data_IF_222849184591
#
_entry.id   IF_222849184591
#
_cell.length_a   1.000
_cell.length_b   1.000
_cell.length_c   1.000
_cell.angle_alpha   90.00
_cell.angle_beta   90.00
_cell.angle_gamma   90.00
#
_symmetry.space_group_name_H-M   'P 1'
#
loop_
_entity.id
_entity.type
_entity.pdbx_description
1 polymer ?
#
# COMPACT_ATOMS: atom_id res chain seq x y z
N UNK A 1 -20.08 32.83 -15.11
CA UNK A 1 -19.10 33.44 -15.13
C UNK A 1 -17.89 32.89 -14.90
N UNK A 2 -16.67 32.14 -15.29
CA UNK A 2 -15.19 32.66 -15.10
C UNK A 2 -15.23 33.74 -14.41
N UNK A 3 -14.38 33.44 -12.92
CA UNK A 3 -14.04 34.77 -12.46
C UNK A 3 -12.88 35.04 -12.85
N UNK A 4 -12.83 36.61 -13.00
CA UNK A 4 -11.62 37.36 -13.27
C UNK A 4 -10.56 37.14 -12.84
N UNK A 5 -10.08 37.46 -13.59
CA UNK A 5 -8.16 37.38 -13.08
C UNK A 5 -8.10 38.55 -12.42
N UNK A 6 -7.14 38.33 -11.13
CA UNK A 6 -6.31 40.29 -10.23
C UNK A 6 -5.71 40.95 -11.30
N UNK A 7 -5.28 42.34 -11.19
CA UNK A 7 -5.08 43.16 -12.26
C UNK A 7 -3.74 43.02 -11.53
N UNK A 8 -2.83 42.42 -11.52
CA UNK A 8 -1.10 42.75 -11.73
C UNK A 8 -0.76 42.16 -12.84
N UNK A 9 0.45 42.85 -12.96
CA UNK A 9 1.46 42.73 -14.59
C UNK A 9 1.88 41.06 -14.14
N UNK A 10 1.71 39.76 -14.57
CA UNK A 10 2.11 38.89 -14.14
C UNK A 10 3.46 38.51 -14.43
N UNK A 11 5.04 38.07 -14.21
CA UNK A 11 5.72 37.55 -14.51
C UNK A 11 5.72 36.79 -15.93
N UNK A 12 6.73 37.04 -17.01
CA UNK A 12 6.57 35.71 -17.69
C UNK A 12 6.64 34.41 -17.54
N UNK A 13 7.28 33.69 -16.47
CA UNK A 13 6.82 32.61 -15.66
C UNK A 13 5.52 32.26 -14.96
N UNK A 14 5.59 33.05 -14.28
CA UNK A 14 3.57 32.66 -14.30
C UNK A 14 2.89 32.93 -15.25
N UNK A 15 2.57 33.97 -16.08
CA UNK A 15 2.07 33.95 -17.59
C UNK A 15 2.28 32.54 -17.94
N UNK A 16 3.56 32.11 -18.24
CA UNK A 16 3.71 30.33 -18.88
C UNK A 16 2.80 29.24 -17.99
N UNK A 17 2.91 29.48 -17.09
CA UNK A 17 2.75 28.53 -15.95
C UNK A 17 1.26 28.87 -16.10
N UNK A 18 0.47 29.56 -15.72
CA UNK A 18 -0.72 29.64 -15.92
C UNK A 18 -1.50 28.97 -17.18
N UNK A 19 -0.81 29.46 -18.40
CA UNK A 19 -1.16 28.52 -19.43
C UNK A 19 -1.25 27.29 -19.36
N UNK A 20 -0.09 26.79 -19.00
CA UNK A 20 0.45 25.29 -19.14
C UNK A 20 -0.97 24.68 -18.16
N UNK A 21 -1.52 25.51 -17.12
CA UNK A 21 -2.14 24.31 -15.75
C UNK A 21 -3.74 25.03 -16.30
N UNK A 22 -3.65 25.65 -16.75
CA UNK A 22 -5.66 26.14 -17.12
C UNK A 22 -6.49 24.92 -17.25
N UNK A 23 -5.99 24.20 -18.18
CA UNK A 23 -6.92 23.12 -18.82
C UNK A 23 -7.04 21.94 -17.27
N UNK A 24 -6.29 22.00 -16.46
CA UNK A 24 -6.50 21.16 -14.81
C UNK A 24 -6.91 22.36 -13.80
N UNK A 25 -6.63 23.26 -13.76
CA UNK A 25 -7.45 24.69 -12.79
C UNK A 25 -8.75 24.35 -13.39
N UNK A 26 -9.06 24.24 -14.54
CA UNK A 26 -10.61 24.82 -14.66
C UNK A 26 -11.38 23.29 -14.70
N UNK A 27 -10.69 22.08 -14.70
CA UNK A 27 -11.56 20.47 -14.51
C UNK A 27 -11.20 20.78 -12.87
N UNK A 28 -10.60 21.14 -12.14
CA UNK A 28 -10.72 21.00 -10.54
C UNK A 28 -12.05 21.94 -10.28
N UNK A 29 -11.72 23.36 -11.14
CA UNK A 29 -13.02 24.09 -10.74
C UNK A 29 -14.53 23.46 -11.01
N UNK A 30 -14.44 22.92 -11.98
CA UNK A 30 -16.09 22.69 -12.75
C UNK A 30 -15.94 21.66 -11.44
N UNK A 31 -15.32 20.44 -10.65
CA UNK A 31 -15.60 19.26 -10.48
C UNK A 31 -15.74 19.49 -8.90
N UNK A 32 -15.65 21.05 -8.21
CA UNK A 32 -15.98 21.24 -6.79
C UNK A 32 -16.91 22.29 -7.44
N UNK A 33 -17.55 22.79 -8.36
CA UNK A 33 -18.34 23.88 -8.43
C UNK A 33 -18.15 25.65 -8.86
N UNK A 34 -16.90 25.58 -7.37
CA UNK A 34 -16.63 26.64 -7.58
C UNK A 34 -15.04 27.04 -7.19
N UNK A 35 -14.11 27.99 -7.13
CA UNK A 35 -12.87 28.33 -6.56
C UNK A 35 -13.11 28.46 -5.08
N UNK A 36 -13.99 28.58 -4.28
CA UNK A 36 -14.34 28.82 -2.96
C UNK A 36 -14.87 27.10 -2.27
N UNK A 37 -15.23 26.37 -3.09
CA UNK A 37 -15.76 25.12 -2.59
C UNK A 37 -14.54 24.15 -2.80
N UNK A 38 -13.02 24.50 -3.48
CA UNK A 38 -12.44 23.93 -3.35
C UNK A 38 -11.20 23.89 -2.00
N UNK A 39 -11.97 25.05 -1.19
CA UNK A 39 -10.96 25.46 0.00
C UNK A 39 -11.70 24.82 1.05
N UNK A 40 -13.11 24.45 1.27
CA UNK A 40 -14.46 24.49 1.82
C UNK A 40 -14.01 22.85 2.59
N UNK A 41 -13.88 22.89 3.76
CA UNK A 41 -13.63 21.67 4.77
C UNK A 41 -14.65 20.72 4.28
N UNK A 42 -14.16 19.57 3.59
CA UNK A 42 -14.92 18.22 3.66
C UNK A 42 -15.61 17.94 4.98
N UNK A 43 -16.92 17.03 5.03
CA UNK A 43 -17.25 16.60 6.20
C UNK A 43 -15.82 15.57 7.16
N UNK A 44 -15.50 15.06 6.18
CA UNK A 44 -14.50 13.97 7.28
C UNK A 44 -13.21 15.27 7.59
N UNK A 45 -13.04 15.88 6.95
CA UNK A 45 -11.70 16.93 7.50
C UNK A 45 -12.01 17.63 8.68
N UNK A 46 -13.51 17.93 8.78
CA UNK A 46 -14.73 19.06 10.08
C UNK A 46 -14.73 17.26 11.09
N UNK A 47 -14.99 16.16 10.76
CA UNK A 47 -14.98 15.57 11.75
C UNK A 47 -13.74 15.24 12.25
N UNK A 48 -12.11 15.03 11.50
CA UNK A 48 -10.90 14.99 12.02
C UNK A 48 -10.74 16.67 12.96
N UNK A 49 -10.85 16.90 12.56
CA UNK A 49 -10.71 18.38 13.56
C UNK A 49 -11.42 18.80 15.00
N UNK A 50 -12.71 18.14 14.92
CA UNK A 50 -13.35 18.43 15.56
C UNK A 50 -13.14 17.24 16.94
N UNK A 51 -12.68 15.98 16.18
CA UNK A 51 -12.02 14.79 17.45
C UNK A 51 -10.86 15.27 18.50
N UNK A 52 -10.14 16.32 17.68
CA UNK A 52 -8.72 16.57 18.01
C UNK A 52 -8.79 17.83 18.81
N UNK A 53 -10.09 18.45 18.64
CA UNK A 53 -9.98 20.01 19.16
C UNK A 53 -9.75 19.95 20.51
N UNK A 54 -10.19 19.24 21.58
CA UNK A 54 -10.12 19.53 22.86
C UNK A 54 -8.35 19.07 23.14
N UNK A 55 -7.54 18.79 22.40
CA UNK A 55 -6.35 19.01 22.10
C UNK A 55 -5.58 20.24 21.78
N UNK A 56 -6.21 21.07 20.76
CA UNK A 56 -5.42 21.75 20.16
C UNK A 56 -5.33 23.23 20.66
N UNK A 57 -3.81 23.91 20.46
CA UNK A 57 -3.39 24.49 21.18
C UNK A 57 -2.58 25.45 19.26
N UNK A 58 -2.66 27.05 19.69
CA UNK A 58 -2.51 27.85 18.90
C UNK A 58 -1.32 28.37 19.65
N UNK A 59 0.30 28.59 19.16
CA UNK A 59 0.98 29.09 19.66
C UNK A 59 1.43 30.52 18.95
N UNK A 60 1.45 32.08 19.18
CA UNK A 60 2.05 33.27 18.04
C UNK A 60 3.44 32.74 17.83
N UNK A 61 3.57 33.03 16.59
CA UNK A 61 4.82 32.98 16.51
C UNK A 61 5.77 34.35 16.89
N UNK A 62 6.64 34.62 17.66
CA UNK A 62 7.15 35.63 18.59
C UNK A 62 7.79 36.47 17.26
N UNK A 63 8.64 36.08 15.94
CA UNK A 63 9.55 36.22 15.51
C UNK A 63 8.71 37.65 14.36
N UNK A 64 7.27 36.62 13.68
CA UNK A 64 6.30 37.26 12.70
C UNK A 64 4.82 37.30 13.68
N UNK A 65 4.60 38.74 13.56
CA UNK A 65 3.14 38.92 14.03
C UNK A 65 2.13 38.55 13.42
N UNK A 66 1.24 37.66 13.32
CA UNK A 66 -0.34 37.16 12.34
C UNK A 66 0.24 35.72 12.45
N UNK A 67 1.58 35.21 12.17
CA UNK A 67 1.93 33.79 11.83
C UNK A 67 1.46 33.02 13.65
N UNK A 68 1.47 31.71 13.33
CA UNK A 68 1.03 30.80 14.34
C UNK A 68 1.42 29.72 14.03
N UNK A 69 2.01 28.36 15.67
CA UNK A 69 2.19 27.25 15.06
C UNK A 69 0.84 26.54 15.97
N UNK A 70 0.27 25.76 15.16
CA UNK A 70 -0.41 25.12 15.71
C UNK A 70 0.17 23.68 16.97
N UNK A 71 -0.61 23.30 18.00
CA UNK A 71 -0.08 21.94 18.66
C UNK A 71 -0.95 21.58 18.63
N UNK A 72 -0.81 20.27 19.02
CA UNK A 72 -1.37 19.00 19.33
C UNK A 72 -1.13 17.74 20.97
N UNK A 73 -1.68 17.91 21.83
CA UNK A 73 -1.18 17.62 22.79
C UNK A 73 0.09 18.53 23.33
N UNK A 74 0.50 19.55 22.75
CA UNK A 74 2.06 20.16 23.47
C UNK A 74 2.87 19.80 22.74
N UNK A 75 2.54 18.94 21.33
CA UNK A 75 3.48 18.63 20.03
C UNK A 75 3.09 19.38 18.66
N UNK A 76 4.03 19.45 17.91
CA UNK A 76 3.91 20.36 17.04
C UNK A 76 2.61 19.47 16.21
N UNK A 77 2.07 20.11 14.80
CA UNK A 77 1.28 19.24 14.15
C UNK A 77 1.78 18.82 13.18
N UNK A 78 3.17 18.89 12.98
CA UNK A 78 3.63 17.87 11.71
C UNK A 78 4.67 16.53 12.28
N UNK A 79 4.35 16.59 13.17
CA UNK A 79 5.06 15.27 14.24
C UNK A 79 4.10 14.25 14.27
N UNK A 80 4.14 13.20 15.08
CA UNK A 80 3.60 11.55 14.72
C UNK A 80 2.86 12.11 16.01
N UNK A 81 1.27 12.09 15.74
CA UNK A 81 0.35 12.14 16.94
C UNK A 81 0.48 11.29 17.91
N UNK A 82 0.46 12.05 18.92
CA UNK A 82 0.60 11.09 20.60
C UNK A 82 -0.76 10.36 20.60
N UNK A 83 -0.73 9.35 21.65
CA UNK A 83 -1.32 8.35 21.66
C UNK A 83 -3.08 8.64 21.72
N UNK A 84 -3.57 10.10 22.50
CA UNK A 84 -4.70 10.16 22.48
C UNK A 84 -5.06 10.89 21.13
N UNK A 85 -4.34 11.60 20.53
CA UNK A 85 -4.61 12.71 19.57
C UNK A 85 -4.63 11.18 18.02
N UNK A 86 -4.09 10.34 18.08
CA UNK A 86 -3.67 8.93 17.37
C UNK A 86 -5.10 8.38 17.36
N UNK A 87 -5.88 7.91 18.70
CA UNK A 87 -7.28 7.25 18.94
C UNK A 87 -7.89 8.28 18.46
N UNK A 88 -7.99 9.42 18.55
CA UNK A 88 -9.66 9.99 18.65
C UNK A 88 -9.79 10.03 16.92
N UNK A 89 -8.23 10.17 16.03
CA UNK A 89 -8.67 10.04 14.79
C UNK A 89 -8.66 9.31 14.19
N UNK A 90 -8.53 7.69 14.68
CA UNK A 90 -9.16 6.55 13.86
C UNK A 90 -10.26 6.21 14.76
N UNK A 91 -11.20 6.96 15.44
CA UNK A 91 -12.23 6.86 15.79
C UNK A 91 -13.30 7.75 15.13
N UNK A 92 -12.54 8.67 14.88
CA UNK A 92 -13.36 10.12 14.09
C UNK A 92 -13.75 9.53 12.76
N UNK A 93 -12.85 9.02 11.74
CA UNK A 93 -13.50 8.65 10.68
C UNK A 93 -12.96 6.93 10.43
N UNK A 94 -13.93 6.66 9.92
CA UNK A 94 -13.71 4.87 9.62
C UNK A 94 -12.31 5.01 9.54
N UNK A 95 -11.41 3.70 9.73
CA UNK A 95 -10.07 3.11 9.02
C UNK A 95 -10.39 2.40 8.21
N UNK A 96 -9.55 2.47 7.32
CA UNK A 96 -9.38 1.70 6.08
C UNK A 96 -9.10 0.01 6.16
N UNK A 97 -10.05 -0.80 5.70
CA UNK A 97 -9.77 -2.50 6.42
C UNK A 97 -8.65 -2.80 5.17
N UNK A 98 -8.90 -2.54 4.06
CA UNK A 98 -8.08 -3.58 3.01
C UNK A 98 -7.10 -2.18 2.49
N UNK A 99 -5.89 -2.85 2.17
CA UNK A 99 -4.79 -1.94 1.67
C UNK A 99 -5.00 -1.12 0.37
N UNK A 100 -6.04 -1.92 -0.26
CA UNK A 100 -6.41 -0.90 -1.46
C UNK A 100 -7.41 0.81 -0.71
N UNK A 101 -8.46 -0.04 0.16
CA UNK A 101 -9.24 1.27 1.04
C UNK A 101 -8.03 2.50 1.54
N UNK A 102 -6.89 1.95 1.57
CA UNK A 102 -6.06 2.84 2.18
C UNK A 102 -4.58 3.79 1.88
N UNK A 103 -4.53 3.16 0.22
CA UNK A 103 -3.95 4.14 -0.36
C UNK A 103 -5.27 4.83 -1.29
N UNK A 104 -6.07 4.24 -1.57
CA UNK A 104 -7.12 4.86 -1.52
C UNK A 104 -7.75 6.08 -0.74
N UNK A 105 -7.53 6.31 0.86
CA UNK A 105 -7.30 7.18 1.25
C UNK A 105 -6.00 8.40 0.98
N UNK A 106 -4.85 7.82 1.02
CA UNK A 106 -3.73 8.59 1.13
C UNK A 106 -3.86 9.12 0.10
N UNK A 107 -4.25 8.74 -1.20
CA UNK A 107 -4.40 8.91 -3.00
C UNK A 107 -5.04 10.59 -2.87
N UNK A 108 -6.46 10.43 -2.00
CA UNK A 108 -7.42 11.38 -1.96
C UNK A 108 -7.03 12.50 -1.27
N UNK A 109 -6.17 12.61 -0.19
CA UNK A 109 -6.00 13.74 0.73
C UNK A 109 -4.35 14.39 -0.07
N UNK A 110 -3.71 13.32 -1.12
CA UNK A 110 -2.81 14.09 -1.66
C UNK A 110 -3.34 15.06 -2.38
N UNK A 111 -4.22 14.56 -3.41
CA UNK A 111 -4.92 15.03 -4.70
C UNK A 111 -5.94 16.25 -3.89
N UNK A 112 -6.36 16.22 -3.07
CA UNK A 112 -7.09 17.28 -2.48
C UNK A 112 -5.89 18.55 -2.09
N UNK A 113 -4.82 18.17 -1.39
CA UNK A 113 -3.56 19.12 -1.28
C UNK A 113 -3.31 19.53 -2.06
N UNK A 114 -3.10 18.71 -3.59
CA UNK A 114 -2.34 19.36 -4.75
C UNK A 114 -3.52 20.28 -5.46
N UNK A 115 -4.88 20.08 -5.62
CA UNK A 115 -6.14 20.57 -6.02
C UNK A 115 -5.96 22.09 -5.39
N UNK A 116 -5.69 21.86 -4.00
CA UNK A 116 -6.12 23.40 -3.33
C UNK A 116 -4.79 24.24 -3.39
N UNK A 117 -3.75 23.46 -3.84
CA UNK A 117 -2.12 23.97 -3.72
C UNK A 117 -1.99 24.91 -5.94
N UNK A 118 -2.45 23.89 -6.29
CA UNK A 118 -2.40 24.68 -7.90
C UNK A 118 -3.99 25.95 -7.69
N UNK A 119 -4.90 25.15 -7.16
CA UNK A 119 -5.82 26.53 -7.45
C UNK A 119 -5.39 28.12 -6.64
N UNK A 120 -4.86 27.65 -5.38
CA UNK A 120 -4.46 28.58 -4.42
C UNK A 120 -3.09 29.64 -5.19
N UNK A 121 -2.09 28.93 -5.71
CA UNK A 121 -1.29 29.58 -6.59
C UNK A 121 -1.85 30.26 -7.94
N UNK A 122 -2.95 29.72 -8.83
CA UNK A 122 -3.56 30.25 -9.80
C UNK A 122 -4.24 31.92 -9.23
N UNK A 123 -5.52 31.53 -7.77
CA UNK A 123 -6.01 32.67 -6.99
C UNK A 123 -4.84 33.84 -6.88
N UNK A 124 -3.81 33.66 -6.23
CA UNK A 124 -2.95 34.33 -5.38
C UNK A 124 -1.54 34.81 -6.05
N UNK A 125 -1.84 34.36 -7.19
CA UNK A 125 0.26 35.17 -8.12
C UNK A 125 1.45 34.62 -7.50
N UNK A 126 0.94 33.43 -7.46
CA UNK A 126 2.73 32.94 -7.14
C UNK A 126 2.55 32.71 -4.92
N UNK A 127 1.63 32.84 -4.65
CA UNK A 127 1.30 32.19 -3.17
C UNK A 127 2.61 31.24 -2.85
N UNK A 128 3.25 30.95 -2.04
CA UNK A 128 4.12 29.62 -1.53
C UNK A 128 2.96 28.67 -1.79
N UNK A 129 3.87 27.15 -1.96
CA UNK A 129 2.99 26.20 -2.77
C UNK A 129 3.01 25.75 -0.67
N UNK A 130 1.42 25.76 -0.01
CA UNK A 130 1.22 25.96 1.34
C UNK A 130 0.66 24.23 1.11
N UNK A 131 1.27 23.78 2.27
CA UNK A 131 0.11 22.49 3.13
C UNK A 131 -1.39 23.02 3.29
N UNK A 132 -2.38 22.84 2.39
CA UNK A 132 -3.99 23.27 2.27
C UNK A 132 -4.76 22.28 3.22
N UNK A 133 -3.78 21.28 3.42
CA UNK A 133 -4.89 20.10 4.63
C UNK A 133 -4.21 20.45 5.85
N UNK A 134 -5.20 20.39 6.97
CA UNK A 134 -5.37 21.09 7.79
C UNK A 134 -3.93 19.93 9.13
N UNK A 135 -3.83 20.21 9.67
CA UNK A 135 -2.79 19.26 11.00
C UNK A 135 -3.11 18.03 11.01
N UNK A 136 -4.64 17.57 11.59
CA UNK A 136 -5.45 16.74 11.85
C UNK A 136 -5.46 15.80 10.90
N UNK A 137 -6.05 16.18 9.84
CA UNK A 137 -5.86 15.35 8.32
C UNK A 137 -4.40 14.82 7.73
N UNK A 138 -3.20 15.98 8.16
CA UNK A 138 -2.13 15.52 7.89
C UNK A 138 -1.76 14.39 8.48
N UNK A 139 -2.18 14.19 9.77
CA UNK A 139 -1.80 13.16 11.10
C UNK A 139 -2.73 12.15 10.50
N UNK A 140 -3.82 12.52 10.15
CA UNK A 140 -4.28 10.74 9.96
C UNK A 140 -3.93 10.70 8.15
N UNK A 141 -3.50 11.07 7.43
CA UNK A 141 -2.81 10.89 6.31
C UNK A 141 -1.43 9.74 6.65
N UNK A 142 -1.00 10.28 7.52
CA UNK A 142 0.38 9.56 7.98
C UNK A 142 -0.12 8.24 8.66
N UNK A 143 -0.90 7.98 9.73
CA UNK A 143 -1.69 6.72 9.99
C UNK A 143 -1.94 5.56 8.96
N UNK A 144 -2.95 6.01 8.27
CA UNK A 144 -3.16 5.36 6.56
C UNK A 144 -2.25 5.05 5.86
N UNK A 145 -1.02 5.91 5.95
CA UNK A 145 -0.13 5.52 5.01
C UNK A 145 0.90 4.64 5.77
N UNK A 146 0.59 4.77 7.25
CA UNK A 146 1.63 3.32 8.16
C UNK A 146 0.43 1.96 7.75
N UNK A 147 -0.57 2.21 7.60
CA UNK A 147 -1.55 1.19 7.27
C UNK A 147 -1.29 0.40 5.84
N UNK A 148 -1.50 1.06 5.22
CA UNK A 148 -0.89 0.92 3.72
C UNK A 148 0.38 0.29 3.60
N UNK A 149 1.30 0.78 4.16
CA UNK A 149 2.42 0.75 3.70
C UNK A 149 2.95 -0.83 4.90
N UNK A 150 2.45 -0.76 5.97
CA UNK A 150 3.26 -2.05 6.69
C UNK A 150 1.56 -2.52 8.22
N UNK A 151 1.01 -1.84 8.49
CA UNK A 151 0.12 -2.75 9.79
C UNK A 151 -0.90 -3.64 9.03
N UNK A 152 -1.65 -3.47 7.75
CA UNK A 152 -2.95 -4.00 7.44
C UNK A 152 -1.86 -5.11 6.82
N UNK A 153 -2.65 -6.82 7.14
CA UNK A 153 -2.14 -7.40 6.05
C UNK A 153 -2.83 -7.93 4.68
N UNK A 154 -1.62 -8.07 4.03
CA UNK A 154 -1.83 -8.80 2.70
C UNK A 154 -2.71 -10.02 2.46
N UNK A 155 -4.11 -10.43 2.24
CA UNK A 155 -4.34 -11.65 2.16
C UNK A 155 -4.02 -12.34 1.07
N UNK A 156 -4.09 -10.96 -0.36
CA UNK A 156 -3.85 -11.76 -1.33
C UNK A 156 -2.85 -11.46 -2.27
N UNK A 157 -2.22 -11.87 -3.48
CA UNK A 157 -0.90 -11.26 -3.92
C UNK A 157 -1.58 -10.27 -4.84
N UNK A 158 -2.54 -9.95 -5.38
CA UNK A 158 -3.35 -8.54 -5.45
C UNK A 158 -2.94 -7.44 -4.63
N UNK A 159 -3.21 -7.88 -3.25
CA UNK A 159 -2.90 -6.50 -2.04
C UNK A 159 -1.38 -6.69 -1.79
N UNK A 160 -0.37 -7.59 -1.78
CA UNK A 160 0.85 -7.36 -1.67
C UNK A 160 1.52 -6.99 -3.01
N UNK A 161 0.93 -7.03 -3.76
CA UNK A 161 1.64 -6.25 -5.32
C UNK A 161 1.19 -5.08 -5.13
N UNK A 162 0.12 -4.70 -4.80
CA UNK A 162 -0.33 -3.16 -4.56
C UNK A 162 0.66 -2.24 -3.33
N UNK A 163 0.71 -2.89 -2.30
CA UNK A 163 2.04 -2.68 -0.87
C UNK A 163 2.88 -2.12 -2.14
N UNK A 164 3.41 -2.97 -2.67
CA UNK A 164 5.15 -3.05 -3.14
C UNK A 164 5.03 -2.24 -3.71
N UNK A 165 3.47 -1.48 -4.93
CA UNK A 165 3.80 -0.52 -5.82
C UNK A 165 3.76 0.42 -4.80
N UNK A 166 2.89 0.70 -3.91
CA UNK A 166 2.62 1.81 -2.74
C UNK A 166 3.81 1.97 -2.23
N UNK A 167 5.08 1.20 -2.08
CA UNK A 167 6.16 1.45 -1.43
C UNK A 167 7.01 2.02 -2.71
N UNK A 168 6.77 1.58 -3.90
CA UNK A 168 7.84 2.62 -4.96
C UNK A 168 7.54 3.69 -5.38
N UNK A 169 5.90 4.05 -5.37
CA UNK A 169 6.06 4.99 -5.52
C UNK A 169 6.15 6.48 -4.29
N UNK A 170 6.43 5.81 -3.12
CA UNK A 170 6.29 6.71 -2.09
C UNK A 170 7.96 6.96 -1.40
N UNK A 171 8.55 6.10 -2.28
CA UNK A 171 10.55 5.57 -2.06
C UNK A 171 10.20 4.94 -0.42
N UNK A 172 9.75 4.16 -0.13
CA UNK A 172 9.64 4.27 0.69
C UNK A 172 10.71 2.11 0.81
N UNK A 173 11.77 2.52 1.62
CA UNK A 173 12.64 1.47 1.52
C UNK A 173 12.87 1.03 2.82
N UNK A 174 12.91 1.74 4.02
CA UNK A 174 12.79 0.88 5.18
C UNK A 174 12.64 -0.73 5.74
N UNK A 175 13.85 -0.89 7.01
CA UNK A 175 13.58 -2.04 7.09
C UNK A 175 11.98 -2.30 7.87
N UNK A 176 11.23 -1.50 8.02
CA UNK A 176 9.45 -1.95 8.71
C UNK A 176 8.64 -2.03 7.54
N UNK A 177 8.88 -1.78 6.11
CA UNK A 177 8.15 -2.23 5.37
C UNK A 177 9.21 -3.16 4.09
N UNK A 178 9.72 -3.87 4.59
CA UNK A 178 10.95 -4.92 4.14
C UNK A 178 10.20 -5.93 4.72
N UNK A 179 10.20 -5.91 6.08
CA UNK A 179 9.87 -6.89 7.32
C UNK A 179 8.07 -6.74 6.86
N UNK A 180 7.24 -5.95 6.96
CA UNK A 180 5.99 -6.03 6.53
C UNK A 180 5.51 -6.83 4.76
N UNK A 181 6.37 -6.65 3.83
CA UNK A 181 6.53 -7.48 2.94
C UNK A 181 6.67 -8.88 2.95
N UNK A 182 7.82 -9.25 3.47
CA UNK A 182 8.44 -10.39 4.03
C UNK A 182 7.43 -11.56 4.79
N UNK A 183 6.47 -10.57 5.87
CA UNK A 183 5.53 -11.21 7.14
C UNK A 183 4.52 -11.65 5.64
N UNK A 184 4.08 -10.61 4.86
CA UNK A 184 2.51 -11.11 4.12
C UNK A 184 2.85 -12.05 3.26
N UNK A 185 3.99 -12.54 2.33
CA UNK A 185 4.57 -13.25 1.84
C UNK A 185 4.76 -14.88 2.39
N UNK A 186 5.12 -14.50 3.75
CA UNK A 186 5.42 -15.92 4.62
C UNK A 186 3.61 -16.78 4.79
N UNK A 187 2.68 -15.42 4.70
CA UNK A 187 1.54 -15.96 5.31
C UNK A 187 0.67 -16.28 4.11
N UNK A 188 0.99 -16.01 3.04
CA UNK A 188 0.44 -16.41 1.71
C UNK A 188 1.13 -17.79 1.33
N UNK A 189 2.35 -17.76 1.61
CA UNK A 189 2.85 -18.85 1.25
C UNK A 189 2.07 -20.34 1.97
N UNK A 190 1.43 -19.91 3.54
CA UNK A 190 1.07 -20.78 4.30
C UNK A 190 -0.10 -21.03 3.83
N UNK A 191 -1.15 -19.91 3.03
CA UNK A 191 -2.53 -20.55 2.65
C UNK A 191 -2.27 -21.55 1.43
N UNK A 192 -1.12 -21.05 0.59
CA UNK A 192 -1.15 -22.01 -0.49
C UNK A 192 -0.74 -23.58 -0.62
N UNK A 193 0.13 -23.29 1.15
CA UNK A 193 -0.05 -24.79 1.67
C UNK A 193 -1.18 -25.57 2.28
N UNK A 194 -1.76 -26.52 1.71
CA UNK A 194 -2.95 -27.04 2.29
C UNK A 194 -2.36 -27.47 3.80
N UNK A 195 -3.02 -26.52 4.96
CA UNK A 195 -3.37 -27.30 5.85
C UNK A 195 -3.38 -28.42 6.25
N UNK A 196 -2.37 -29.42 5.90
CA UNK A 196 -2.99 -31.06 6.14
C UNK A 196 -3.23 -31.36 7.59
N UNK A 197 -4.72 -31.20 7.88
CA UNK A 197 -5.38 -31.33 9.16
C UNK A 197 -6.28 -33.10 9.03
N UNK A 198 -4.91 -33.76 9.40
CA UNK A 198 -5.79 -35.42 9.35
C UNK A 198 -7.22 -35.20 9.76
N UNK A 199 -8.12 -35.85 8.87
CA UNK A 199 -9.14 -36.70 8.99
C UNK A 199 -8.44 -37.67 9.83
N UNK A 200 -8.86 -38.21 10.93
CA UNK A 200 -8.13 -39.71 11.29
C UNK A 200 -9.12 -40.39 10.57
N UNK A 201 -8.95 -41.33 9.42
CA UNK A 201 -9.26 -42.26 8.46
C UNK A 201 -8.18 -43.22 9.00
N UNK A 202 -8.30 -44.51 8.74
CA UNK A 202 -7.71 -45.54 9.60
C UNK A 202 -6.16 -46.02 8.49
N UNK A 203 -5.32 -45.99 9.31
CA UNK A 203 -3.71 -46.45 8.93
C UNK A 203 -4.22 -47.19 7.54
N UNK A 204 -2.67 -46.52 6.75
CA UNK A 204 -2.04 -47.70 5.39
C UNK A 204 -2.13 -47.04 4.05
N UNK A 205 -0.87 -46.74 3.91
CA UNK A 205 -0.66 -46.85 2.20
C UNK A 205 -0.11 -45.51 1.40
N UNK A 206 -1.04 -44.45 1.47
CA UNK A 206 -0.94 -43.67 0.25
C UNK A 206 0.00 -42.82 -0.02
N UNK A 207 1.53 -42.66 0.59
CA UNK A 207 2.44 -41.70 0.25
C UNK A 207 3.52 -42.03 -0.73
N UNK A 208 4.02 -43.46 -0.24
CA UNK A 208 4.66 -44.21 -1.43
C UNK A 208 4.57 -44.71 -2.45
N UNK A 209 3.17 -44.94 -2.81
CA UNK A 209 2.42 -45.24 -4.15
C UNK A 209 2.53 -44.16 -5.14
N UNK A 210 2.69 -42.85 -4.56
CA UNK A 210 2.62 -41.29 -5.13
C UNK A 210 3.27 -40.58 -5.49
N UNK A 211 4.98 -41.13 -5.15
CA UNK A 211 6.30 -40.72 -4.84
C UNK A 211 6.61 -41.94 -6.13
N UNK A 212 6.41 -43.06 -5.77
CA UNK A 212 6.80 -43.96 -6.79
C UNK A 212 6.25 -43.53 -8.22
N UNK A 213 5.02 -43.18 -8.52
CA UNK A 213 4.09 -42.97 -9.79
C UNK A 213 5.02 -41.77 -10.68
N UNK A 214 5.23 -40.76 -9.35
CA UNK A 214 6.22 -39.55 -9.86
C UNK A 214 7.92 -40.19 -10.55
N UNK A 215 8.60 -40.99 -9.93
CA UNK A 215 9.12 -41.80 -10.03
C UNK A 215 9.16 -42.10 -11.58
N UNK A 216 8.54 -42.97 -12.09
CA UNK A 216 7.48 -43.85 -12.92
C UNK A 216 7.50 -42.88 -14.03
N UNK A 217 6.60 -41.72 -13.84
CA UNK A 217 6.55 -40.83 -15.00
C UNK A 217 8.14 -39.71 -15.28
N UNK A 218 8.88 -39.78 -14.57
CA UNK A 218 10.40 -38.93 -14.62
C UNK A 218 11.14 -39.78 -15.63
N UNK A 219 11.10 -40.74 -15.38
CA UNK A 219 12.04 -41.64 -16.09
C UNK A 219 11.50 -42.46 -17.06
N UNK A 220 10.09 -41.87 -17.81
CA UNK A 220 9.33 -41.82 -19.33
C UNK A 220 10.06 -41.06 -19.85
N UNK A 221 10.07 -39.87 -19.90
CA UNK A 221 10.95 -38.83 -20.37
C UNK A 221 12.32 -38.80 -20.86
N UNK A 222 12.78 -38.51 -21.85
CA UNK A 222 14.30 -38.14 -22.30
C UNK A 222 14.82 -37.85 -21.31
N UNK A 223 14.24 -36.30 -20.63
CA UNK A 223 15.06 -36.01 -19.55
C UNK A 223 15.36 -36.93 -18.33
N UNK A 224 14.66 -37.54 -17.80
CA UNK A 224 14.79 -38.29 -16.68
C UNK A 224 15.47 -39.49 -17.31
N UNK A 225 15.44 -40.01 -18.40
CA UNK A 225 16.72 -41.50 -18.94
C UNK A 225 18.21 -41.14 -18.91
N UNK A 226 18.24 -39.60 -19.03
CA UNK A 226 19.82 -38.85 -18.80
C UNK A 226 20.07 -38.72 -17.47
N UNK A 227 19.15 -38.24 -16.69
CA UNK A 227 19.59 -37.67 -15.41
C UNK A 227 20.25 -39.46 -14.13
N UNK A 228 21.18 -38.71 -13.63
CA UNK A 228 21.30 -40.10 -12.27
C UNK A 228 20.51 -40.20 -11.67
N UNK A 229 20.39 -41.72 -10.81
CA UNK A 229 19.62 -42.01 -9.94
C UNK A 229 19.76 -41.27 -8.26
N UNK A 230 20.27 -40.10 -8.32
CA UNK A 230 20.57 -38.95 -7.24
C UNK A 230 20.25 -37.81 -7.51
N UNK A 231 20.10 -37.16 -8.38
CA UNK A 231 19.36 -36.53 -9.36
C UNK A 231 17.69 -36.72 -9.47
N UNK A 232 17.56 -37.68 -9.68
CA UNK A 232 15.80 -37.93 -9.49
C UNK A 232 15.59 -38.15 -8.33
N UNK A 233 16.20 -38.86 -7.23
CA UNK A 233 15.87 -38.86 -5.83
C UNK A 233 15.82 -37.72 -5.19
N UNK A 234 16.17 -36.64 -5.71
CA UNK A 234 16.12 -35.33 -5.49
C UNK A 234 15.08 -34.30 -5.77
N UNK A 235 15.02 -34.69 -7.13
CA UNK A 235 13.52 -34.09 -7.85
C UNK A 235 12.24 -34.72 -7.58
N UNK A 236 12.44 -35.92 -7.27
CA UNK A 236 11.02 -36.17 -6.74
C UNK A 236 11.14 -36.47 -5.28
N UNK A 237 12.06 -36.37 -4.46
CA UNK A 237 11.74 -36.29 -2.92
C UNK A 237 11.59 -37.89 -2.28
N UNK A 238 12.38 -38.76 -3.01
CA UNK A 238 12.49 -40.00 -2.79
C UNK A 238 14.13 -40.61 -2.29
N UNK A 239 13.74 -41.76 -1.75
CA UNK A 239 15.36 -42.54 -1.65
C UNK A 239 15.92 -42.85 -3.01
N UNK A 240 16.88 -42.56 -3.05
CA UNK A 240 17.39 -43.73 -4.12
C UNK A 240 17.52 -44.81 -3.85
N UNK A 241 17.26 -45.94 -3.38
CA UNK A 241 16.94 -47.10 -3.30
C UNK A 241 15.27 -47.22 -3.82
N UNK A 242 14.73 -46.27 -3.67
CA UNK A 242 13.35 -46.13 -4.19
C UNK A 242 13.64 -46.00 -6.02
N UNK A 243 14.49 -45.51 -6.07
CA UNK A 243 14.54 -45.15 -7.68
C UNK A 243 15.31 -46.55 -8.11
N UNK A 244 16.07 -47.27 -7.98
CA UNK A 244 16.49 -47.97 -8.26
C UNK A 244 15.26 -49.31 -8.85
N UNK A 245 14.52 -49.14 -7.64
CA UNK A 245 13.53 -50.36 -7.16
C UNK A 245 12.52 -50.23 -8.49
N UNK A 246 12.08 -48.80 -8.53
CA UNK A 246 11.14 -48.39 -9.93
C UNK A 246 12.00 -48.60 -10.85
N UNK A 247 12.99 -48.35 -11.33
CA UNK A 247 13.88 -48.62 -12.36
C UNK A 247 14.18 -49.89 -12.87
N UNK A 248 14.45 -51.17 -12.16
CA UNK A 248 14.15 -52.53 -12.45
C UNK A 248 12.69 -52.78 -12.56
N UNK A 249 12.05 -52.49 -12.36
CA UNK A 249 10.48 -52.59 -12.71
C UNK A 249 9.79 -52.35 -13.66
N UNK A 250 10.55 -51.41 -14.01
CA UNK A 250 10.12 -50.88 -15.64
C UNK A 250 11.14 -51.65 -16.39
N UNK A 251 12.35 -51.82 -16.43
CA UNK A 251 12.81 -52.79 -17.26
C UNK A 251 12.64 -53.73 -17.37
N UNK A 252 12.17 -54.47 -16.28
CA UNK A 252 11.39 -55.97 -16.55
C UNK A 252 10.43 -55.70 -16.99
N UNK A 253 9.38 -55.31 -17.00
CA UNK A 253 8.05 -54.86 -18.00
C UNK A 253 8.05 -54.40 -18.81
N UNK A 254 9.33 -54.15 -19.23
CA UNK A 254 9.88 -53.84 -20.64
C UNK A 254 10.77 -55.31 -21.53
N UNK A 255 11.21 -55.85 -20.63
CA UNK A 255 11.43 -57.35 -21.26
C UNK A 255 10.55 -58.25 -21.28
N UNK A 256 9.08 -58.01 -21.05
CA UNK A 256 7.77 -59.11 -20.97
C UNK A 256 7.00 -58.61 -22.20
N UNK A 257 7.12 -57.64 -22.57
CA UNK A 257 5.92 -57.07 -23.92
C UNK A 257 6.93 -57.51 -25.08
#
# INVERSE_FOLDING_TARGET
MPPEPPTGTLSEAETAWRARHRPEIEAIIRRHGSVARVFEKTAEEKALFDAVLPWHETIPDRDNPGAFSERWEGRSAFREPGPKVREALCNAVRLPRTIDDAISEVRRWIRLNHERSIVARWRDHGAPEWDFITGPVHMRAGIVREMAARTLPATTLAELTARVRFHLEHDLQGTLETEAILRDLHALQATVRPTGKAAKTPRGGGKNSAKRDSVARLLATPEGRAMTTRQIAERTGVSVSTVQAVKREQEQSALMV
#
